data_IF_855995500565
#
_entry.id   IF_855995500565
#
_cell.length_a   1.000
_cell.length_b   1.000
_cell.length_c   1.000
_cell.angle_alpha   90.00
_cell.angle_beta   90.00
_cell.angle_gamma   90.00
#
_symmetry.space_group_name_H-M   'P 1'
#
loop_
_entity.id
_entity.type
_entity.pdbx_description
1 polymer ?
#
# COMPACT_ATOMS: atom_id res chain seq x y z
N UNK A 1 10.59 -49.92 15.09
CA UNK A 1 10.53 -48.68 14.86
C UNK A 1 9.39 -48.31 14.62
N UNK A 2 8.77 -47.45 15.80
CA UNK A 2 7.70 -46.56 15.63
C UNK A 2 6.88 -46.54 14.49
N UNK A 3 5.58 -46.45 14.61
CA UNK A 3 4.35 -46.35 15.90
C UNK A 3 3.90 -44.68 15.18
N UNK A 4 3.23 -44.58 14.52
CA UNK A 4 1.91 -43.75 15.33
C UNK A 4 1.32 -43.35 13.66
N UNK A 5 0.04 -43.86 13.20
CA UNK A 5 -1.18 -43.81 13.17
C UNK A 5 -1.37 -41.89 12.91
N UNK A 6 -1.54 -41.83 12.10
CA UNK A 6 -2.04 -39.90 11.55
C UNK A 6 -3.87 -40.76 10.97
N UNK A 7 -4.51 -41.21 11.82
CA UNK A 7 -5.65 -41.26 11.07
C UNK A 7 -6.70 -40.43 13.06
N UNK A 8 -7.25 -39.65 12.41
CA UNK A 8 -8.35 -38.90 13.33
C UNK A 8 -7.58 -38.04 14.12
N UNK A 9 -7.49 -36.35 13.24
CA UNK A 9 -8.32 -35.55 14.07
C UNK A 9 -8.79 -34.48 12.89
N UNK A 10 -9.84 -33.90 13.61
CA UNK A 10 -10.89 -33.14 12.86
C UNK A 10 -10.07 -31.85 13.08
N UNK A 11 -9.72 -31.00 11.92
CA UNK A 11 -9.50 -29.85 11.75
C UNK A 11 -8.24 -29.62 10.77
N UNK A 12 -9.30 -29.58 9.92
CA UNK A 12 -8.14 -28.97 8.13
C UNK A 12 -8.64 -27.60 9.00
N UNK A 13 -7.96 -26.91 9.69
CA UNK A 13 -7.82 -25.37 9.39
C UNK A 13 -7.05 -24.97 8.39
N UNK A 14 -7.96 -24.39 7.03
CA UNK A 14 -7.83 -24.01 5.95
C UNK A 14 -6.95 -22.88 6.30
N UNK A 15 -6.00 -22.91 6.83
CA UNK A 15 -5.00 -21.37 6.85
C UNK A 15 -5.20 -20.93 5.51
N UNK A 16 -6.34 -20.15 5.41
CA UNK A 16 -6.71 -18.97 4.72
C UNK A 16 -5.38 -17.86 5.02
N UNK A 17 -4.56 -18.32 4.55
CA UNK A 17 -3.29 -16.70 4.41
C UNK A 17 -4.31 -15.71 3.62
N UNK A 18 -4.93 -15.11 4.07
CA UNK A 18 -5.66 -13.65 3.23
C UNK A 18 -4.13 -13.01 3.48
N UNK A 19 -3.41 -13.14 2.38
CA UNK A 19 -2.88 -11.84 1.86
C UNK A 19 -3.47 -10.69 1.28
N UNK A 20 -3.60 -10.23 2.96
CA UNK A 20 -4.98 -9.22 2.78
C UNK A 20 -4.20 -7.91 2.98
N UNK A 21 -4.00 -6.29 2.07
CA UNK A 21 -3.18 -5.24 2.46
C UNK A 21 -3.79 -4.82 3.58
N UNK A 22 -2.42 -4.88 4.62
CA UNK A 22 -2.65 -4.36 5.69
C UNK A 22 -2.63 -2.45 5.86
N UNK A 23 -3.00 -1.56 4.63
CA UNK A 23 -3.35 -0.22 4.59
C UNK A 23 -4.76 -0.41 5.56
N UNK A 24 -5.26 0.07 6.55
CA UNK A 24 -6.29 0.37 6.91
C UNK A 24 -6.84 1.65 5.90
N UNK A 25 -8.24 1.86 6.14
CA UNK A 25 -8.50 2.90 5.57
C UNK A 25 -8.01 4.34 6.30
N UNK A 26 -8.03 4.88 7.58
CA UNK A 26 -6.76 5.47 8.24
C UNK A 26 -5.52 5.73 7.11
N UNK A 27 -4.73 4.58 7.68
CA UNK A 27 -3.68 4.90 6.40
C UNK A 27 -3.23 5.35 5.59
N UNK A 28 -5.01 5.03 4.42
CA UNK A 28 -4.87 5.69 3.25
C UNK A 28 -5.22 6.98 3.27
N UNK A 29 -5.58 8.00 4.18
CA UNK A 29 -6.59 9.08 4.90
C UNK A 29 -5.50 9.94 5.16
N UNK A 30 -4.60 9.36 5.86
CA UNK A 30 -3.35 9.95 6.61
C UNK A 30 -2.26 10.13 5.38
N UNK A 31 -1.81 9.02 4.76
CA UNK A 31 -1.20 9.41 3.23
C UNK A 31 -1.56 10.56 2.23
N UNK A 32 -2.91 10.53 2.06
CA UNK A 32 -3.58 10.86 1.15
C UNK A 32 -3.31 12.62 1.58
N UNK A 33 -4.28 12.80 2.84
CA UNK A 33 -3.71 14.59 3.60
C UNK A 33 -1.96 14.51 3.53
N UNK A 34 -1.35 14.16 4.05
CA UNK A 34 0.00 13.91 4.28
C UNK A 34 1.01 14.42 2.70
N UNK A 35 0.11 14.01 1.70
CA UNK A 35 0.63 14.21 0.57
C UNK A 35 -0.09 15.37 -0.02
N UNK A 36 -1.14 15.98 0.10
CA UNK A 36 -1.68 16.90 -0.17
C UNK A 36 -0.73 18.12 0.15
N UNK A 37 -0.43 18.12 1.68
CA UNK A 37 -0.09 19.35 2.52
C UNK A 37 1.25 19.26 2.05
N UNK A 38 2.42 18.21 1.69
CA UNK A 38 3.56 18.16 1.03
C UNK A 38 3.61 18.94 -0.13
N UNK A 39 2.47 18.98 -1.22
CA UNK A 39 2.60 19.76 -2.21
C UNK A 39 2.18 20.92 -2.24
N UNK A 40 1.59 21.33 -1.16
CA UNK A 40 1.39 22.69 -0.85
C UNK A 40 0.81 23.84 -2.04
N UNK A 41 0.02 22.76 -2.83
CA UNK A 41 -0.90 23.50 -4.11
C UNK A 41 -1.67 24.17 -4.07
N UNK A 42 -1.46 25.40 -4.42
CA UNK A 42 -2.67 26.58 -4.57
C UNK A 42 -4.15 25.86 -4.86
N UNK A 43 -5.04 26.76 -4.47
CA UNK A 43 -6.99 26.22 -5.01
C UNK A 43 -7.04 25.78 -6.13
N UNK A 44 -6.43 26.90 -7.16
CA UNK A 44 -6.48 26.34 -8.81
C UNK A 44 -5.73 24.88 -9.02
N UNK A 45 -4.98 24.62 -8.00
CA UNK A 45 -3.94 23.50 -8.32
C UNK A 45 -4.53 22.07 -7.36
N UNK A 46 -5.52 22.16 -6.65
CA UNK A 46 -5.72 20.72 -5.54
C UNK A 46 -6.56 19.94 -6.14
N UNK A 47 -7.19 19.88 -7.68
CA UNK A 47 -7.28 19.03 -8.70
C UNK A 47 -6.58 17.90 -9.45
N UNK A 48 -5.20 19.08 -9.68
CA UNK A 48 -4.09 18.00 -9.98
C UNK A 48 -3.15 17.40 -8.52
N UNK A 49 -3.33 18.26 -7.52
CA UNK A 49 -2.25 17.67 -6.57
C UNK A 49 -3.53 16.65 -5.94
N UNK A 50 -4.61 16.07 -5.78
CA UNK A 50 -5.33 15.37 -5.62
C UNK A 50 -5.16 13.51 -6.47
N UNK A 51 -5.15 14.17 -8.02
CA UNK A 51 -5.09 12.60 -9.02
C UNK A 51 -3.75 12.50 -8.53
N UNK A 52 -2.62 13.47 -8.69
CA UNK A 52 -1.58 12.59 -8.12
C UNK A 52 -1.29 12.00 -6.79
N UNK A 53 -1.81 12.36 -5.51
CA UNK A 53 -1.75 11.53 -4.46
C UNK A 53 -2.60 10.19 -4.57
N UNK A 54 -3.95 10.63 -5.45
CA UNK A 54 -4.83 9.19 -5.30
C UNK A 54 -3.75 7.87 -6.26
N UNK A 55 -3.37 8.61 -7.38
CA UNK A 55 -2.41 7.42 -8.49
C UNK A 55 -1.25 6.97 -7.74
N UNK A 56 -0.18 7.79 -6.38
CA UNK A 56 0.81 7.33 -5.87
C UNK A 56 0.25 6.23 -4.86
N UNK A 57 -1.10 6.36 -4.27
CA UNK A 57 -1.53 5.90 -2.94
C UNK A 57 -1.76 4.74 -3.51
N UNK A 58 -2.86 4.65 -5.08
CA UNK A 58 -3.12 3.48 -5.51
C UNK A 58 -1.53 2.60 -6.08
N UNK A 59 -0.81 2.60 -6.49
CA UNK A 59 0.21 2.06 -7.16
C UNK A 59 1.17 1.85 -5.94
N UNK A 60 1.25 2.05 -4.72
CA UNK A 60 2.26 2.11 -3.58
C UNK A 60 1.46 0.87 -2.61
N UNK A 61 0.14 1.16 -2.71
CA UNK A 61 -0.96 0.32 -1.71
C UNK A 61 -0.17 -1.62 -3.02
N UNK A 62 -0.41 -1.30 -3.98
CA UNK A 62 -0.03 -2.53 -4.84
C UNK A 62 0.49 -2.69 -4.62
N UNK A 63 1.90 -2.24 -4.62
CA UNK A 63 3.52 -2.63 -4.53
C UNK A 63 3.80 -2.84 -3.45
N UNK A 64 3.78 -2.77 -2.35
CA UNK A 64 3.94 -3.02 -0.51
C UNK A 64 2.23 -2.90 0.20
N UNK A 65 1.85 -3.83 -0.74
CA UNK A 65 0.37 -4.46 0.44
C UNK A 65 0.72 -4.34 2.01
N UNK A 66 1.71 -4.06 2.59
CA UNK A 66 2.47 -4.18 3.97
C UNK A 66 2.69 -2.65 4.18
N UNK A 67 1.90 -1.99 5.32
CA UNK A 67 2.17 -0.49 4.86
C UNK A 67 3.88 -0.93 5.50
N UNK A 68 4.37 -1.09 6.24
CA UNK A 68 5.78 -1.14 7.56
C UNK A 68 6.61 -1.66 6.46
N UNK A 69 6.26 -2.83 5.35
CA UNK A 69 6.94 -3.06 4.57
C UNK A 69 7.14 -1.80 3.56
N UNK A 70 6.55 -0.86 3.21
CA UNK A 70 6.82 0.19 2.12
C UNK A 70 7.63 1.61 3.05
N UNK A 71 7.50 0.87 4.57
CA UNK A 71 8.35 2.62 5.02
C UNK A 71 9.52 1.78 5.42
N UNK A 72 9.96 0.53 5.47
CA UNK A 72 11.24 0.01 5.30
C UNK A 72 11.51 0.25 3.70
N UNK A 73 10.95 1.04 2.86
CA UNK A 73 11.58 0.85 1.53
C UNK A 73 11.00 2.05 0.89
N UNK A 74 11.49 3.22 1.77
CA UNK A 74 11.00 4.47 1.12
C UNK A 74 11.78 4.88 0.21
N UNK A 75 13.30 5.06 0.21
CA UNK A 75 14.01 5.27 -0.90
C UNK A 75 13.58 4.63 -1.70
N UNK A 76 13.18 3.31 -1.68
CA UNK A 76 12.54 2.53 -3.69
C UNK A 76 11.34 3.21 -3.49
N UNK A 77 10.28 3.39 -2.58
CA UNK A 77 9.60 4.36 -3.22
C UNK A 77 9.81 5.54 -3.99
N UNK A 78 10.46 6.57 -3.07
CA UNK A 78 10.30 7.64 -3.90
C UNK A 78 11.44 7.99 -5.29
N UNK A 79 12.00 6.83 -5.47
CA UNK A 79 13.09 6.23 -6.61
C UNK A 79 12.60 5.71 -7.58
N UNK A 80 11.04 5.20 -7.29
CA UNK A 80 10.49 4.01 -8.41
C UNK A 80 9.73 4.70 -9.44
N UNK A 81 10.45 4.61 -10.55
CA UNK A 81 10.42 5.20 -11.98
C UNK A 81 8.83 4.92 -12.23
N UNK A 82 8.06 3.81 -12.01
CA UNK A 82 6.43 3.76 -11.85
C UNK A 82 6.03 4.65 -11.09
N UNK A 83 5.88 4.81 -9.85
CA UNK A 83 5.56 6.17 -9.00
C UNK A 83 5.72 7.68 -9.70
N UNK A 84 7.10 7.24 -9.98
CA UNK A 84 7.48 8.61 -10.77
C UNK A 84 6.45 9.54 -12.33
N UNK A 85 5.50 8.63 -12.41
CA UNK A 85 4.93 8.43 -13.71
C UNK A 85 3.62 9.16 -13.57
N UNK A 86 3.41 8.94 -11.60
CA UNK A 86 2.06 10.16 -10.98
C UNK A 86 2.31 11.18 -11.61
N UNK A 87 3.77 12.09 -11.62
CA UNK A 87 3.85 13.13 -11.75
C UNK A 87 3.51 13.94 -12.71
N UNK A 88 2.80 12.91 -14.20
CA UNK A 88 2.08 13.85 -15.43
C UNK A 88 0.51 14.19 -14.65
N UNK A 89 0.15 13.75 -13.54
CA UNK A 89 -0.83 14.26 -13.01
C UNK A 89 -0.70 15.78 -12.83
N UNK A 90 0.26 16.61 -12.28
CA UNK A 90 0.59 17.66 -12.49
C UNK A 90 1.18 18.79 -12.81
N UNK A 91 1.14 18.34 -14.29
CA UNK A 91 1.55 19.05 -15.76
C UNK A 91 -0.28 19.91 -16.00
#
# INVERSE_FOLDING_TARGET
MRGFICLLSAALLLVFSSCKNTWSQEDKDNYHQSCMESLGAPSDDQGKAKAYCDCMLEKITKKYPNVNDMMEHMEDVVNDPELQKCKEALQ
#
